data_IF_574258540161
#
_entry.id   IF_574258540161
#
_cell.length_a   1.000
_cell.length_b   1.000
_cell.length_c   1.000
_cell.angle_alpha   90.00
_cell.angle_beta   90.00
_cell.angle_gamma   90.00
#
_symmetry.space_group_name_H-M   'P 1'
#
loop_
_entity.id
_entity.type
_entity.pdbx_description
1 polymer ?
#
# COMPACT_ATOMS: atom_id res chain seq x y z
N UNK A 1 -5.38 -3.41 -2.37
CA UNK A 1 -5.09 -3.35 -0.63
C UNK A 1 -6.49 -3.84 -0.19
N UNK A 2 -7.55 -3.52 -0.34
CA UNK A 2 -8.68 -3.35 0.50
C UNK A 2 -8.81 -4.89 0.57
N UNK A 3 -9.09 -5.92 0.11
CA UNK A 3 -8.93 -7.14 0.39
C UNK A 3 -8.08 -7.46 1.67
N UNK A 4 -6.72 -7.72 1.61
CA UNK A 4 -5.55 -7.99 2.62
C UNK A 4 -6.06 -7.04 4.27
N UNK A 5 -6.16 -6.06 3.77
CA UNK A 5 -6.71 -4.69 4.89
C UNK A 5 -8.08 -5.22 5.86
N UNK A 6 -8.82 -5.76 4.89
CA UNK A 6 -10.11 -6.00 5.37
C UNK A 6 -9.76 -7.59 6.16
N UNK A 7 -9.54 -8.30 5.24
CA UNK A 7 -9.20 -9.42 5.96
C UNK A 7 -8.24 -9.62 7.46
N UNK A 8 -7.38 -8.41 7.64
CA UNK A 8 -6.73 -7.96 8.81
C UNK A 8 -7.46 -7.58 9.70
N UNK A 9 -8.61 -7.15 9.36
CA UNK A 9 -9.29 -6.43 10.37
C UNK A 9 -10.40 -7.57 10.89
N UNK A 10 -10.89 -8.24 9.95
CA UNK A 10 -12.04 -9.34 10.39
C UNK A 10 -11.17 -9.94 11.10
N UNK A 11 -9.95 -10.47 11.05
CA UNK A 11 -9.07 -11.45 11.88
C UNK A 11 -9.29 -10.66 13.34
N UNK A 12 -8.85 -9.31 13.42
CA UNK A 12 -8.97 -8.54 14.21
C UNK A 12 -10.55 -8.23 15.27
N UNK A 13 -11.66 -8.25 14.96
CA UNK A 13 -12.90 -8.48 15.15
C UNK A 13 -12.91 -9.68 15.94
N UNK A 14 -12.52 -10.80 14.90
CA UNK A 14 -12.69 -12.05 15.66
C UNK A 14 -11.92 -12.75 16.63
N UNK A 15 -11.08 -11.11 17.26
CA UNK A 15 -10.13 -11.66 18.60
C UNK A 15 -9.21 -12.86 17.96
N UNK A 16 -8.86 -13.20 16.75
CA UNK A 16 -7.98 -14.15 16.03
C UNK A 16 -6.01 -13.23 16.15
N UNK A 17 -5.73 -14.12 16.05
CA UNK A 17 -3.67 -13.44 16.16
C UNK A 17 -3.98 -13.64 14.37
N UNK A 18 -3.27 -12.35 14.60
CA UNK A 18 -3.02 -11.85 13.21
C UNK A 18 -1.64 -12.00 12.32
N UNK A 19 -1.46 -13.13 11.20
CA UNK A 19 0.09 -13.39 10.85
C UNK A 19 0.49 -12.33 10.07
N UNK A 20 2.04 -12.49 10.74
CA UNK A 20 3.20 -11.76 11.03
C UNK A 20 2.89 -11.54 9.29
N UNK A 21 2.94 -12.06 8.27
CA UNK A 21 3.14 -12.25 6.48
C UNK A 21 1.73 -11.19 6.28
N UNK A 22 1.00 -11.07 6.75
CA UNK A 22 -0.78 -10.16 6.26
C UNK A 22 0.25 -9.18 6.61
N UNK A 23 1.01 -8.25 8.01
CA UNK A 23 1.58 -6.86 7.71
C UNK A 23 2.66 -6.60 6.74
N UNK A 24 3.71 -7.93 6.69
CA UNK A 24 4.45 -7.36 5.22
C UNK A 24 3.89 -7.63 3.97
N UNK A 25 2.67 -8.12 3.94
CA UNK A 25 2.06 -7.78 2.65
C UNK A 25 1.16 -6.91 2.49
N UNK A 26 0.58 -6.46 3.35
CA UNK A 26 0.21 -4.58 3.19
C UNK A 26 1.48 -3.67 3.33
N UNK A 27 2.28 -3.64 3.87
CA UNK A 27 3.15 -2.87 3.78
C UNK A 27 4.57 -2.67 2.68
N UNK A 28 4.23 -4.00 2.50
CA UNK A 28 5.08 -4.21 0.60
C UNK A 28 4.49 -3.68 -0.24
N UNK A 29 2.63 -3.68 -0.48
CA UNK A 29 2.20 -2.84 -1.16
C UNK A 29 2.06 -1.51 -1.02
N UNK A 30 1.69 -0.91 0.21
CA UNK A 30 2.05 0.24 0.81
C UNK A 30 3.07 1.18 0.12
N UNK A 31 4.32 0.49 0.31
CA UNK A 31 5.20 1.21 -0.25
C UNK A 31 5.73 0.90 -1.77
N UNK A 32 4.77 -0.38 -2.39
CA UNK A 32 5.31 -0.06 -3.53
C UNK A 32 3.84 0.85 -4.63
N UNK A 33 2.85 1.29 -3.98
CA UNK A 33 1.89 2.26 -4.21
C UNK A 33 2.71 3.53 -4.26
N UNK A 34 3.18 3.65 -2.81
CA UNK A 34 3.77 5.08 -2.76
C UNK A 34 4.66 5.78 -3.71
N UNK A 35 5.57 4.33 -4.07
CA UNK A 35 6.60 4.44 -4.73
C UNK A 35 6.10 5.04 -6.50
N UNK A 36 4.85 4.22 -6.73
CA UNK A 36 4.17 4.57 -7.87
C UNK A 36 3.82 5.44 -8.49
N UNK A 37 2.52 6.30 -7.21
CA UNK A 37 2.23 7.48 -7.07
C UNK A 37 3.96 8.88 -6.87
N UNK A 38 4.54 8.25 -6.76
CA UNK A 38 6.02 9.14 -6.33
C UNK A 38 6.51 9.25 -8.13
N UNK A 39 6.88 8.08 -8.56
CA UNK A 39 7.66 7.97 -10.04
C UNK A 39 6.00 8.88 -10.84
N UNK A 40 4.54 8.37 -10.86
CA UNK A 40 3.41 9.80 -11.71
C UNK A 40 4.08 10.88 -11.60
N UNK A 41 3.88 11.18 -10.34
CA UNK A 41 4.29 12.68 -9.45
C UNK A 41 5.55 13.61 -10.36
N UNK A 42 6.58 12.57 -10.27
CA UNK A 42 7.70 13.12 -10.64
C UNK A 42 7.48 13.18 -11.91
N UNK A 43 6.78 12.17 -12.79
CA UNK A 43 6.69 12.38 -14.30
C UNK A 43 5.79 13.76 -14.97
N UNK A 44 4.80 14.08 -13.88
CA UNK A 44 3.87 14.92 -14.23
C UNK A 44 4.80 16.40 -14.13
N UNK A 45 5.46 16.34 -12.73
CA UNK A 45 6.39 17.80 -12.49
C UNK A 45 7.09 17.92 -13.38
N UNK A 46 8.16 17.02 -14.21
CA UNK A 46 8.74 17.09 -15.19
C UNK A 46 8.12 17.92 -16.49
N UNK A 47 7.14 17.09 -16.77
CA UNK A 47 6.23 17.26 -17.98
C UNK A 47 6.17 19.13 -18.08
N UNK A 48 5.36 19.47 -16.71
CA UNK A 48 5.17 20.39 -16.58
C UNK A 48 6.13 21.96 -16.11
N UNK A 49 7.69 21.43 -16.09
CA UNK A 49 8.66 22.20 -16.07
C UNK A 49 9.13 22.28 -17.10
N UNK A 50 9.08 21.77 -18.49
CA UNK A 50 9.75 21.61 -19.84
C UNK A 50 10.59 21.11 -19.84
N UNK A 51 10.75 20.27 -19.20
CA UNK A 51 12.45 19.54 -19.64
C UNK A 51 12.29 18.49 -20.27
#
# INVERSE_FOLDING_TARGET
MDELTQTKLDLLEAGKEVPKFLNYAISYLNRKYLTDEKVISDLIVRRDSGL
#
